data_IF_724013061890
#
_entry.id   IF_724013061890
#
_cell.length_a   1.000
_cell.length_b   1.000
_cell.length_c   1.000
_cell.angle_alpha   90.00
_cell.angle_beta   90.00
_cell.angle_gamma   90.00
#
_symmetry.space_group_name_H-M   'P 1'
#
loop_
_entity.id
_entity.type
_entity.pdbx_description
1 polymer ?
#
# COMPACT_ATOMS: atom_id res chain seq x y z
N UNK A 1 -12.49 -30.60 4.56
CA UNK A 1 -10.78 -30.07 4.57
C UNK A 1 -10.54 -28.99 3.69
N UNK A 2 -11.39 -28.48 2.85
CA UNK A 2 -11.06 -27.40 1.78
C UNK A 2 -10.85 -26.25 1.93
N UNK A 3 -11.92 -25.57 2.59
CA UNK A 3 -11.36 -24.14 3.42
C UNK A 3 -10.04 -24.03 3.81
N UNK A 4 -9.50 -24.81 4.43
CA UNK A 4 -8.08 -24.59 5.63
C UNK A 4 -7.22 -24.30 4.73
N UNK A 5 -7.19 -25.28 3.04
CA UNK A 5 -5.85 -24.78 2.89
C UNK A 5 -5.77 -23.88 1.75
N UNK A 6 -7.14 -23.57 1.16
CA UNK A 6 -7.06 -21.66 0.77
C UNK A 6 -6.93 -21.15 1.35
N UNK A 7 -7.01 -21.24 2.84
CA UNK A 7 -6.69 -20.25 3.69
C UNK A 7 -5.48 -19.89 4.02
N UNK A 8 -4.49 -21.03 3.70
CA UNK A 8 -3.10 -20.62 3.67
C UNK A 8 -2.33 -20.60 2.67
N UNK A 9 -3.10 -20.56 1.68
CA UNK A 9 -2.44 -20.60 -0.21
C UNK A 9 -2.60 -18.70 -0.10
N UNK A 10 -3.76 -18.37 0.57
CA UNK A 10 -4.10 -16.72 0.44
C UNK A 10 -3.64 -15.90 1.81
N UNK A 11 -3.48 -16.64 3.05
CA UNK A 11 -2.76 -15.76 3.68
C UNK A 11 -1.44 -15.99 3.69
N UNK A 12 -0.81 -16.61 2.77
CA UNK A 12 0.40 -16.46 2.16
C UNK A 12 0.97 -15.58 0.74
N UNK A 13 -0.55 -15.43 0.09
CA UNK A 13 -0.41 -14.16 -0.44
C UNK A 13 -0.69 -13.31 -0.04
N UNK A 14 -1.59 -12.79 1.34
CA UNK A 14 -1.13 -11.75 1.69
C UNK A 14 -0.30 -11.62 2.38
N UNK A 15 0.77 -12.77 3.00
CA UNK A 15 1.78 -12.17 4.06
C UNK A 15 3.17 -11.80 3.14
N UNK A 16 3.08 -12.54 1.79
CA UNK A 16 4.03 -12.21 0.84
C UNK A 16 4.00 -10.54 0.86
N UNK A 17 2.31 -9.79 -0.03
CA UNK A 17 2.15 -8.62 0.00
C UNK A 17 2.77 -7.79 0.92
N UNK A 18 2.28 -8.22 2.67
CA UNK A 18 2.89 -7.66 3.48
C UNK A 18 4.37 -7.21 3.40
N UNK A 19 4.82 -8.71 3.35
CA UNK A 19 6.79 -8.48 3.12
C UNK A 19 7.07 -7.18 2.31
N UNK A 20 6.74 -7.32 1.13
CA UNK A 20 6.84 -6.47 0.06
C UNK A 20 6.51 -4.94 0.20
N UNK A 21 5.41 -5.21 0.82
CA UNK A 21 5.07 -3.32 1.27
C UNK A 21 5.68 -3.07 2.61
N UNK A 22 6.63 -3.94 3.06
CA UNK A 22 7.42 -2.96 3.91
C UNK A 22 9.12 -3.29 3.39
N UNK A 23 9.32 -3.83 2.76
CA UNK A 23 10.41 -3.23 1.80
C UNK A 23 10.51 -2.28 1.15
N UNK A 24 9.52 -2.56 0.12
CA UNK A 24 9.18 -1.39 -1.41
C UNK A 24 9.90 -0.15 -1.11
N UNK A 25 9.29 0.18 -0.16
CA UNK A 25 9.43 2.15 0.44
C UNK A 25 10.98 2.38 0.29
N UNK A 26 11.76 1.65 0.74
CA UNK A 26 13.02 1.56 1.12
C UNK A 26 13.78 1.43 0.08
N UNK A 27 13.30 0.58 -1.19
CA UNK A 27 14.31 0.24 -2.70
C UNK A 27 14.12 1.29 -3.47
N UNK A 28 12.84 2.29 -3.02
CA UNK A 28 12.63 3.53 -4.10
C UNK A 28 13.52 4.33 -4.04
N UNK A 29 14.12 5.18 -5.06
CA UNK A 29 15.21 6.36 -5.30
C UNK A 29 13.81 7.18 -4.77
N UNK A 30 14.84 8.33 -4.39
CA UNK A 30 13.66 9.52 -4.10
C UNK A 30 13.37 10.22 -5.45
N UNK A 31 11.78 10.56 -5.03
CA UNK A 31 11.00 10.60 -6.68
C UNK A 31 10.68 9.39 -7.05
N UNK A 32 10.53 8.19 -6.91
CA UNK A 32 10.54 7.05 -7.48
C UNK A 32 9.05 6.55 -7.07
N UNK A 33 8.21 6.20 -7.83
CA UNK A 33 6.98 5.34 -7.65
C UNK A 33 6.82 4.29 -7.49
N UNK A 34 5.62 4.08 -6.40
CA UNK A 34 4.98 3.02 -6.56
C UNK A 34 3.87 2.92 -6.55
N UNK A 35 3.52 1.76 -7.85
CA UNK A 35 1.93 1.30 -8.20
C UNK A 35 1.97 0.21 -7.83
N UNK A 36 0.81 -0.05 -6.80
CA UNK A 36 -0.08 -1.52 -7.10
C UNK A 36 -1.25 -1.86 -7.41
N UNK A 37 -1.86 -2.58 -8.01
CA UNK A 37 -2.87 -2.73 -8.82
C UNK A 37 -3.61 -3.76 -7.77
N UNK A 38 -4.75 -4.02 -7.03
CA UNK A 38 -5.37 -5.16 -6.37
C UNK A 38 -6.76 -5.06 -6.82
N UNK A 39 -6.96 -6.60 -6.79
CA UNK A 39 -8.67 -7.25 -7.24
C UNK A 39 -9.70 -7.32 -6.24
N UNK A 40 -9.20 -7.72 -5.28
CA UNK A 40 -9.82 -8.24 -3.27
C UNK A 40 -9.46 -6.75 -2.63
N UNK A 41 -10.62 -6.92 -2.18
CA UNK A 41 -10.84 -5.80 -0.69
C UNK A 41 -10.27 -6.02 0.36
N UNK A 42 -9.53 -7.09 0.52
CA UNK A 42 -8.56 -7.25 1.66
C UNK A 42 -7.03 -6.88 1.02
N UNK A 43 -6.72 -7.00 0.19
CA UNK A 43 -5.42 -6.31 -0.65
C UNK A 43 -5.30 -4.70 -0.68
N UNK A 44 -6.20 -4.52 -1.09
CA UNK A 44 -6.41 -2.93 -1.25
C UNK A 44 -6.48 -2.52 -0.05
N UNK A 45 -6.99 -2.91 1.28
CA UNK A 45 -7.03 -2.70 2.60
C UNK A 45 -5.69 -2.75 3.25
N UNK A 46 -4.77 -3.51 2.55
CA UNK A 46 -3.63 -3.52 2.80
C UNK A 46 -2.91 -2.81 2.47
N UNK A 47 -2.85 -2.44 1.20
CA UNK A 47 -2.20 -1.44 0.57
C UNK A 47 -2.18 -0.30 0.81
N UNK A 48 -3.51 0.06 1.21
CA UNK A 48 -3.91 1.51 1.61
C UNK A 48 -3.05 1.47 3.62
N UNK A 49 -3.30 0.42 4.24
CA UNK A 49 -2.75 0.73 5.54
C UNK A 49 -1.38 1.24 5.40
N UNK A 50 -0.42 0.42 4.39
CA UNK A 50 1.11 0.55 4.47
C UNK A 50 1.39 1.72 4.22
N UNK A 51 0.59 2.42 2.73
CA UNK A 51 0.76 3.77 2.62
C UNK A 51 0.46 4.95 3.37
N UNK A 52 -0.71 4.57 4.39
CA UNK A 52 -0.87 5.47 5.43
C UNK A 52 0.16 5.57 6.39
N UNK A 53 0.58 4.16 6.92
CA UNK A 53 2.07 4.24 7.77
C UNK A 53 2.87 4.75 7.23
N UNK A 54 3.53 5.03 6.08
CA UNK A 54 4.90 5.40 5.35
C UNK A 54 4.50 7.00 5.40
N UNK A 55 3.28 7.44 4.85
CA UNK A 55 3.28 8.65 4.87
C UNK A 55 2.64 9.58 5.84
N UNK A 56 2.94 8.96 7.20
CA UNK A 56 2.19 9.35 8.48
C UNK A 56 3.80 10.26 8.64
N UNK A 57 3.88 11.60 9.28
CA UNK A 57 4.96 12.30 9.52
C UNK A 57 5.49 11.78 11.03
N UNK A 58 3.93 11.14 11.49
CA UNK A 58 4.37 11.06 13.06
C UNK A 58 3.01 10.08 13.60
N UNK A 59 3.39 8.90 14.48
CA UNK A 59 2.64 8.25 15.03
C UNK A 59 2.38 8.26 16.58
N UNK A 60 1.01 7.40 16.79
CA UNK A 60 0.86 7.77 17.96
C UNK A 60 1.01 6.93 18.57
N UNK A 61 1.05 6.26 20.12
CA UNK A 61 0.63 4.84 20.95
C UNK A 61 -0.04 5.30 22.06
N UNK A 62 -1.17 4.53 22.73
CA UNK A 62 -1.81 4.43 23.83
C UNK A 62 -1.01 4.90 24.92
N UNK A 63 0.27 4.42 25.03
CA UNK A 63 1.23 4.22 26.34
C UNK A 63 1.65 5.56 26.06
N UNK A 64 1.86 6.96 25.36
CA UNK A 64 2.91 7.44 25.06
C UNK A 64 2.25 9.09 25.55
N UNK A 65 3.15 10.06 25.98
CA UNK A 65 2.37 11.57 26.80
C UNK A 65 1.87 12.12 25.90
N UNK A 66 2.29 11.97 24.36
CA UNK A 66 2.52 12.64 23.39
C UNK A 66 2.69 11.73 22.01
N UNK A 67 2.25 11.97 20.81
CA UNK A 67 2.99 11.66 19.44
C UNK A 67 4.30 11.74 18.63
N UNK A 68 4.62 11.17 18.31
CA UNK A 68 6.53 10.75 18.07
C UNK A 68 6.11 10.94 16.60
N UNK A 69 7.65 11.07 16.05
CA UNK A 69 7.99 11.40 14.98
C UNK A 69 8.32 9.82 13.95
N UNK A 70 7.49 9.85 12.90
CA UNK A 70 7.76 8.25 11.93
C UNK A 70 8.91 8.05 11.51
N UNK A 71 10.20 7.02 11.76
CA UNK A 71 11.22 6.67 11.21
C UNK A 71 10.62 6.14 9.91
N UNK A 72 9.79 5.85 9.39
CA UNK A 72 8.84 4.84 8.11
C UNK A 72 8.24 6.44 7.30
N UNK A 73 8.43 8.15 7.61
CA UNK A 73 7.94 8.40 7.07
C UNK A 73 8.58 8.74 5.51
N UNK A 74 8.41 7.77 4.75
CA UNK A 74 9.27 7.71 3.60
C UNK A 74 8.06 8.18 2.21
N UNK A 75 6.92 8.03 2.30
CA UNK A 75 6.07 8.07 0.97
C UNK A 75 4.93 9.35 0.88
N UNK A 76 4.71 9.97 -0.08
CA UNK A 76 3.69 10.21 -0.22
C UNK A 76 2.42 10.02 -0.92
N UNK A 77 1.21 9.99 -0.61
CA UNK A 77 0.37 9.37 -1.48
C UNK A 77 0.20 10.18 -2.51
N UNK A 78 0.09 9.38 -4.09
CA UNK A 78 -0.53 10.65 -4.35
C UNK A 78 -2.19 10.47 -5.03
N UNK A 79 -2.67 8.82 -5.08
CA UNK A 79 -3.95 8.79 -5.16
C UNK A 79 -4.71 8.45 -3.74
N UNK A 80 -5.87 9.66 -2.96
CA UNK A 80 -6.36 9.56 -1.75
C UNK A 80 -7.24 8.13 -1.94
N UNK A 81 -8.40 8.62 -3.27
CA UNK A 81 -9.13 7.58 -3.12
C UNK A 81 -7.79 6.54 -4.30
N UNK A 82 -8.64 4.85 -4.78
CA UNK A 82 -7.93 4.29 -5.42
C UNK A 82 -8.61 4.65 -7.09
N UNK A 83 -7.49 4.48 -8.32
CA UNK A 83 -8.55 4.52 -9.23
C UNK A 83 -8.83 3.66 -9.47
N UNK A 84 -9.98 3.66 -10.30
CA UNK A 84 -10.69 2.13 -10.54
C UNK A 84 -11.19 2.35 -11.96
N UNK A 85 -11.16 1.32 -12.85
CA UNK A 85 -11.51 1.26 -14.23
C UNK A 85 -12.48 2.01 -14.87
N UNK A 86 -12.38 2.55 -16.09
CA UNK A 86 -13.75 2.96 -16.57
C UNK A 86 -14.49 1.83 -17.31
N UNK A 87 -16.25 2.03 -17.47
CA UNK A 87 -16.78 1.34 -18.08
C UNK A 87 -16.35 0.66 -19.52
N UNK A 88 -15.78 1.76 -20.42
CA UNK A 88 -15.04 1.50 -21.70
C UNK A 88 -14.11 0.03 -21.32
N UNK A 89 -13.49 0.19 -19.98
CA UNK A 89 -12.15 -0.64 -20.08
C UNK A 89 -12.91 -2.14 -19.34
N UNK A 90 -13.76 -1.80 -18.04
CA UNK A 90 -14.56 -3.05 -17.62
C UNK A 90 -15.61 -3.68 -19.49
N UNK A 91 -15.68 -2.67 -20.14
CA UNK A 91 -16.54 -3.54 -21.46
C UNK A 91 -15.19 -4.30 -21.75
N UNK A 92 -14.15 -3.64 -22.46
CA UNK A 92 -13.32 -4.30 -22.78
C UNK A 92 -12.19 -5.31 -22.01
N UNK A 93 -12.40 -5.44 -20.77
CA UNK A 93 -11.98 -6.68 -19.90
C UNK A 93 -12.66 -6.94 -18.66
N UNK A 94 -13.97 -7.46 -18.63
CA UNK A 94 -14.33 -8.05 -17.31
C UNK A 94 -13.73 -8.03 -16.21
N UNK A 95 -12.74 -8.81 -16.77
CA UNK A 95 -11.80 -8.79 -15.33
C UNK A 95 -11.26 -7.89 -14.67
N UNK A 96 -11.42 -6.47 -15.34
CA UNK A 96 -10.86 -5.26 -14.54
C UNK A 96 -11.79 -4.72 -13.68
N UNK A 97 -12.83 -5.09 -13.73
CA UNK A 97 -14.09 -4.64 -12.84
C UNK A 97 -13.72 -4.63 -11.39
N UNK A 98 -13.35 -5.34 -10.38
CA UNK A 98 -12.59 -4.77 -9.05
C UNK A 98 -11.10 -4.39 -8.73
N UNK A 99 -10.52 -3.95 -10.42
CA UNK A 99 -9.56 -3.32 -10.26
C UNK A 99 -9.18 -2.39 -9.15
N UNK A 100 -8.51 -1.55 -8.50
CA UNK A 100 -8.14 -0.64 -7.51
C UNK A 100 -6.78 -0.33 -8.02
N UNK A 101 -6.44 0.81 -8.49
CA UNK A 101 -4.69 1.04 -8.51
C UNK A 101 -4.55 2.45 -6.96
N UNK A 102 -3.52 1.97 -6.74
CA UNK A 102 -3.04 2.81 -5.70
C UNK A 102 -1.22 3.31 -5.93
N UNK A 103 -1.30 4.66 -5.76
CA UNK A 103 0.20 5.04 -6.28
C UNK A 103 0.50 5.76 -5.01
N UNK A 104 2.24 5.88 -4.53
CA UNK A 104 2.65 6.34 -3.35
C UNK A 104 4.25 6.48 -4.13
N UNK A 105 4.57 8.20 -3.64
CA UNK A 105 6.21 8.39 -4.34
C UNK A 105 6.78 8.48 -3.27
N UNK A 106 8.52 7.95 -3.16
CA UNK A 106 9.28 8.00 -2.42
C UNK A 106 9.71 9.41 -2.32
N UNK A 107 9.45 10.17 -0.56
CA UNK A 107 9.63 11.64 -0.60
C UNK A 107 11.68 12.00 -0.86
N UNK A 108 11.89 13.19 -0.96
CA UNK A 108 13.33 13.25 -1.12
C UNK A 108 13.80 12.92 0.08
N UNK A 109 15.42 12.51 0.22
CA UNK A 109 15.80 12.34 0.99
C UNK A 109 16.40 14.03 1.40
N UNK A 110 15.97 14.43 2.38
CA UNK A 110 16.35 15.54 2.77
C UNK A 110 18.15 15.63 3.05
N UNK A 111 18.75 15.87 2.43
CA UNK A 111 20.58 16.16 2.88
C UNK A 111 20.42 16.75 4.24
N UNK A 112 20.44 16.32 5.52
CA UNK A 112 20.90 17.14 6.79
C UNK A 112 22.17 17.65 6.49
N UNK A 113 22.09 19.63 6.51
CA UNK A 113 23.18 20.29 6.15
C UNK A 113 23.28 20.34 7.50
#
# INVERSE_FOLDING_TARGET
KVFQALRVYINDEIGALREFLEAAPRWLKPGGRLLIITFQSQEDRCVKHAFQHFAAPTFDRPEWPSPKANPDHLLRILTRKPIEPSEEEIKRNPRARSAKLRVAERLPVHASS
#
